data_IF_275275218682
#
_entry.id   IF_275275218682
#
_cell.length_a   1.000
_cell.length_b   1.000
_cell.length_c   1.000
_cell.angle_alpha   90.00
_cell.angle_beta   90.00
_cell.angle_gamma   90.00
#
_symmetry.space_group_name_H-M   'P 1'
#
loop_
_entity.id
_entity.type
_entity.pdbx_description
1 polymer ?
#
# COMPACT_ATOMS: atom_id res chain seq x y z
N UNK A 1 -3.02 -5.69 5.19
CA UNK A 1 -1.92 -5.44 4.70
C UNK A 1 -2.57 -4.09 4.06
N UNK A 2 -1.61 -3.06 4.01
CA UNK A 2 -2.13 -1.67 3.75
C UNK A 2 -1.21 -1.23 2.94
N UNK A 3 -1.21 -1.19 1.40
CA UNK A 3 -0.48 0.21 0.78
C UNK A 3 -0.82 1.37 0.88
N UNK A 4 0.63 2.36 0.93
CA UNK A 4 0.00 4.01 0.87
C UNK A 4 1.04 4.72 0.04
N UNK A 5 0.98 6.06 -0.02
CA UNK A 5 1.91 7.06 -0.52
C UNK A 5 1.80 7.67 -0.12
N UNK A 6 2.93 8.57 0.43
CA UNK A 6 3.22 9.62 1.56
C UNK A 6 2.38 10.99 0.51
N UNK A 7 2.72 11.48 -0.47
CA UNK A 7 1.89 12.09 -1.33
C UNK A 7 0.54 11.76 -1.64
N UNK A 8 0.26 11.08 -0.98
CA UNK A 8 -1.09 10.60 -2.01
C UNK A 8 -2.21 12.16 -1.63
N UNK A 9 -2.11 12.62 -2.75
CA UNK A 9 -2.84 13.90 -2.82
C UNK A 9 -4.65 13.92 -2.83
N UNK A 10 -5.23 12.38 -2.44
CA UNK A 10 -6.59 12.47 -2.76
C UNK A 10 -7.22 11.77 -1.05
N UNK A 11 -5.89 10.86 -0.71
CA UNK A 11 -6.33 10.44 0.19
C UNK A 11 -5.07 10.53 1.51
N UNK A 12 -5.47 11.48 3.06
CA UNK A 12 -4.37 11.86 3.90
C UNK A 12 -3.59 10.23 3.80
N UNK A 13 -2.29 10.17 4.03
CA UNK A 13 -1.41 8.95 4.33
C UNK A 13 -1.25 9.28 5.88
N UNK A 14 -1.26 10.47 6.30
CA UNK A 14 -1.14 10.27 7.83
C UNK A 14 -2.14 10.03 8.33
N UNK A 15 -3.38 10.57 8.27
CA UNK A 15 -4.85 9.87 8.92
C UNK A 15 -5.23 8.32 8.35
N UNK A 16 -4.74 7.76 7.52
CA UNK A 16 -4.64 6.20 7.13
C UNK A 16 -3.81 5.72 7.79
N UNK A 17 -2.80 6.17 8.11
CA UNK A 17 -1.35 5.39 8.81
C UNK A 17 -1.94 5.47 10.61
N UNK A 18 -2.62 6.61 11.27
CA UNK A 18 -3.52 6.85 12.35
C UNK A 18 -4.40 5.87 12.59
N UNK A 19 -5.04 5.63 11.44
CA UNK A 19 -6.28 4.67 11.57
C UNK A 19 -5.96 2.95 11.53
N UNK A 20 -4.57 2.87 10.57
CA UNK A 20 -4.10 1.28 10.98
C UNK A 20 -2.96 1.19 12.18
N UNK A 21 -3.24 1.76 12.44
CA UNK A 21 -1.93 2.08 13.68
C UNK A 21 -2.91 1.30 15.00
N UNK A 22 -4.15 2.07 15.19
CA UNK A 22 -5.12 1.56 15.92
C UNK A 22 -6.01 0.15 15.72
N UNK A 23 -5.73 -0.11 14.50
CA UNK A 23 -6.72 -1.09 13.72
C UNK A 23 -5.71 -2.52 14.62
N UNK A 24 -6.66 -3.44 15.47
CA UNK A 24 -5.89 -4.77 16.20
C UNK A 24 -5.86 -5.89 14.86
N UNK A 25 -4.83 -6.54 14.66
CA UNK A 25 -5.01 -7.58 13.66
C UNK A 25 -3.82 -8.53 14.04
N UNK A 26 -3.95 -9.67 14.32
CA UNK A 26 -2.60 -10.76 14.77
C UNK A 26 -1.60 -10.61 13.82
N UNK A 27 -2.04 -10.36 12.62
CA UNK A 27 -1.39 -9.86 11.09
C UNK A 27 -1.33 -8.49 10.47
N UNK A 28 -0.58 -7.86 10.46
CA UNK A 28 -0.83 -6.60 9.62
C UNK A 28 0.69 -6.05 9.05
N UNK A 29 0.82 -4.98 7.88
CA UNK A 29 1.66 -4.68 7.05
C UNK A 29 0.92 -3.56 6.92
N UNK A 30 1.69 -2.16 7.14
CA UNK A 30 1.92 -0.86 6.62
C UNK A 30 3.07 -0.55 5.29
N UNK A 31 2.97 -0.93 3.73
CA UNK A 31 3.97 -0.77 3.16
C UNK A 31 3.46 0.98 2.35
N UNK A 32 4.98 1.41 2.66
CA UNK A 32 5.24 2.87 1.80
C UNK A 32 5.44 2.61 0.21
N UNK A 33 4.94 3.14 -0.79
CA UNK A 33 5.20 2.70 -2.13
C UNK A 33 5.87 3.99 -2.56
N UNK A 34 7.17 4.23 -3.16
CA UNK A 34 7.58 5.39 -3.30
C UNK A 34 7.62 5.29 -4.71
N UNK A 35 6.99 6.77 -5.57
CA UNK A 35 7.01 7.37 -6.43
C UNK A 35 6.32 6.11 -7.98
N UNK A 36 4.64 6.30 -7.20
CA UNK A 36 3.80 5.13 -7.84
C UNK A 36 3.42 5.54 -9.16
N UNK A 37 4.10 6.45 -9.50
CA UNK A 37 3.75 6.78 -11.39
C UNK A 37 2.66 7.85 -11.07
N UNK A 38 1.11 7.72 -10.73
CA UNK A 38 0.66 8.20 -10.57
C UNK A 38 0.86 10.04 -10.19
N UNK A 39 0.17 11.10 -11.40
CA UNK A 39 0.39 12.64 -10.70
C UNK A 39 0.03 12.89 -9.14
N UNK A 40 -1.15 12.00 -8.57
CA UNK A 40 -1.84 12.22 -7.97
C UNK A 40 -1.47 11.35 -6.70
N UNK A 41 -0.50 10.52 -6.63
CA UNK A 41 -0.15 9.61 -5.95
C UNK A 41 -1.08 8.50 -5.13
N UNK A 42 -1.99 8.35 -5.48
CA UNK A 42 -3.41 7.88 -5.16
C UNK A 42 -3.41 6.45 -5.76
N UNK A 43 -3.54 6.22 -7.36
CA UNK A 43 -3.49 4.89 -7.39
C UNK A 43 -1.97 3.88 -7.47
N UNK A 44 -1.85 3.44 -6.83
CA UNK A 44 -0.85 2.21 -6.34
C UNK A 44 -0.26 1.18 -7.16
N UNK A 45 -1.48 0.58 -7.89
CA UNK A 45 -1.01 -0.83 -8.82
C UNK A 45 -2.14 -0.26 -10.24
N UNK A 46 -1.76 -0.60 -11.22
CA UNK A 46 -2.55 -0.80 -12.48
C UNK A 46 -1.69 -0.01 -13.77
N UNK A 47 -2.18 -0.46 -15.23
CA UNK A 47 -1.12 -0.73 -16.40
C UNK A 47 -1.48 1.20 -16.99
N UNK A 48 -2.27 1.99 -16.48
CA UNK A 48 -2.42 2.80 -16.99
C UNK A 48 -1.81 4.28 -16.05
N UNK A 49 -2.27 4.69 -14.80
CA UNK A 49 -1.90 5.10 -14.07
C UNK A 49 -0.65 5.26 -12.92
N UNK A 50 -0.47 3.78 -12.90
CA UNK A 50 0.86 2.84 -12.30
C UNK A 50 1.72 2.33 -13.21
N UNK A 51 2.03 2.25 -14.06
CA UNK A 51 2.32 1.62 -14.77
C UNK A 51 4.08 0.83 -14.61
N UNK A 52 3.73 -0.73 -14.04
CA UNK A 52 4.89 -1.17 -13.81
C UNK A 52 4.98 -1.50 -12.34
N UNK A 53 3.60 -1.20 -11.65
CA UNK A 53 3.67 -1.21 -10.20
C UNK A 53 3.09 -2.49 -9.95
N UNK A 54 2.28 -3.01 -10.64
CA UNK A 54 1.27 -4.27 -10.42
C UNK A 54 1.71 -5.41 -10.33
N UNK A 55 2.74 -5.84 -10.51
CA UNK A 55 3.65 -7.12 -10.21
C UNK A 55 4.34 -6.93 -8.59
N UNK A 56 4.76 -6.05 -8.56
CA UNK A 56 5.77 -5.64 -7.61
C UNK A 56 4.47 -5.54 -6.35
N UNK A 57 3.43 -5.01 -6.64
CA UNK A 57 2.43 -5.19 -5.59
C UNK A 57 1.91 -6.44 -5.24
N UNK A 58 1.44 -7.15 -6.46
CA UNK A 58 0.99 -8.16 -6.66
C UNK A 58 1.86 -9.19 -5.52
N UNK A 59 3.28 -9.01 -5.62
CA UNK A 59 4.03 -10.10 -4.95
C UNK A 59 4.01 -10.02 -3.45
N UNK A 60 3.97 -8.38 -2.99
CA UNK A 60 3.91 -8.63 -1.71
C UNK A 60 2.90 -8.76 -0.97
N UNK A 61 1.87 -8.74 -2.00
CA UNK A 61 0.16 -9.11 -1.68
C UNK A 61 0.24 -10.70 -1.21
N UNK A 62 1.39 -11.33 -2.28
CA UNK A 62 0.94 -13.03 -1.96
C UNK A 62 2.46 -13.53 -0.87
N UNK A 63 3.15 -12.59 -0.82
CA UNK A 63 4.36 -12.70 0.04
C UNK A 63 3.69 -12.63 1.83
N UNK A 64 2.73 -11.82 2.12
CA UNK A 64 2.06 -11.31 2.90
C UNK A 64 1.03 -12.15 3.86
N UNK A 65 0.12 -12.51 2.15
CA UNK A 65 -0.63 -13.77 2.21
C UNK A 65 0.11 -15.27 3.02
N UNK A 66 0.97 -15.37 2.55
CA UNK A 66 1.56 -16.75 2.39
C UNK A 66 2.46 -16.86 3.92
N UNK A 67 2.74 -15.49 4.71
CA UNK A 67 3.29 -15.59 5.87
C UNK A 67 2.86 -16.67 6.64
N UNK A 68 3.50 -17.09 7.27
CA UNK A 68 2.83 -17.87 8.44
C UNK A 68 2.37 -17.05 9.75
N UNK A 69 1.32 -17.01 10.40
CA UNK A 69 0.39 -16.32 11.59
C UNK A 69 1.48 -16.76 12.97
N UNK A 70 2.15 -15.86 13.65
CA UNK A 70 3.30 -15.64 15.17
C UNK A 70 2.10 -16.31 15.90
#
# INVERSE_FOLDING_TARGET
LMFYSIGDSVISAEAALAVFTQTTAPQKAAIAITDPGDPSHHVLAGDILSAGKTQEIATEIVDFIRRPVP
#
